data_IF_022891136920
#
_entry.id   IF_022891136920
#
_cell.length_a   1.000
_cell.length_b   1.000
_cell.length_c   1.000
_cell.angle_alpha   90.00
_cell.angle_beta   90.00
_cell.angle_gamma   90.00
#
_symmetry.space_group_name_H-M   'P 1'
#
loop_
_entity.id
_entity.type
_entity.pdbx_description
1 polymer ?
#
# COMPACT_ATOMS: atom_id res chain seq x y z
N UNK A 1 18.00 -63.89 23.77
CA UNK A 1 16.72 -63.21 23.24
C UNK A 1 16.19 -62.24 23.42
N UNK A 2 17.10 -60.86 23.15
CA UNK A 2 16.56 -59.77 23.37
C UNK A 2 15.31 -59.78 22.93
N UNK A 3 14.26 -59.07 23.64
CA UNK A 3 12.91 -58.31 23.31
C UNK A 3 12.83 -57.11 22.95
N UNK A 4 12.82 -57.16 21.94
CA UNK A 4 12.57 -55.40 21.25
C UNK A 4 11.19 -54.55 22.25
N UNK A 5 11.41 -54.22 22.85
CA UNK A 5 10.62 -53.16 23.63
C UNK A 5 9.97 -52.17 22.19
N UNK A 6 8.78 -52.27 21.78
CA UNK A 6 8.26 -51.68 20.91
C UNK A 6 7.30 -50.22 21.61
N UNK A 7 8.24 -49.10 20.80
CA UNK A 7 7.82 -47.66 21.07
C UNK A 7 6.02 -47.90 21.75
N UNK A 8 6.17 -47.19 22.90
CA UNK A 8 4.48 -46.98 23.39
C UNK A 8 3.40 -45.81 22.20
N UNK A 9 2.17 -46.40 22.23
CA UNK A 9 1.21 -45.46 21.24
C UNK A 9 1.42 -44.36 21.56
N UNK A 10 1.53 -44.04 22.56
CA UNK A 10 1.93 -42.62 23.05
C UNK A 10 2.95 -41.93 23.20
N UNK A 11 3.95 -42.84 22.43
CA UNK A 11 5.01 -42.11 22.24
C UNK A 11 5.07 -41.39 20.45
N UNK A 12 4.05 -42.51 19.85
CA UNK A 12 3.66 -42.43 18.51
C UNK A 12 3.15 -41.08 18.09
N UNK A 13 2.08 -41.03 19.03
CA UNK A 13 1.28 -40.02 18.91
C UNK A 13 1.28 -38.87 19.30
N UNK A 14 2.69 -38.63 20.40
CA UNK A 14 3.34 -37.43 20.44
C UNK A 14 4.32 -36.76 19.63
N UNK A 15 5.06 -38.35 18.85
CA UNK A 15 6.21 -37.04 17.61
C UNK A 15 5.01 -37.01 16.30
N UNK A 16 3.69 -37.91 16.03
CA UNK A 16 2.89 -37.47 14.74
C UNK A 16 2.02 -35.74 15.50
N UNK A 17 2.01 -35.37 16.46
CA UNK A 17 1.40 -34.11 16.85
C UNK A 17 2.67 -32.98 16.84
N UNK A 18 3.71 -33.62 17.39
CA UNK A 18 5.42 -32.67 17.17
C UNK A 18 5.30 -32.29 15.66
N UNK A 19 5.60 -33.06 15.17
CA UNK A 19 5.84 -33.25 13.53
C UNK A 19 4.69 -32.32 12.90
N UNK A 20 3.32 -32.05 12.80
CA UNK A 20 2.13 -31.56 12.54
C UNK A 20 2.48 -30.25 13.00
N UNK A 21 3.09 -30.39 14.07
CA UNK A 21 2.90 -28.56 14.89
C UNK A 21 4.10 -27.57 14.25
N UNK A 22 5.40 -28.28 13.65
CA UNK A 22 6.37 -27.75 13.39
C UNK A 22 6.20 -27.42 11.67
N UNK A 23 5.76 -28.48 10.93
CA UNK A 23 4.81 -28.28 10.16
C UNK A 23 4.23 -27.12 9.75
N UNK A 24 3.21 -26.66 10.92
CA UNK A 24 2.48 -25.69 10.96
C UNK A 24 2.94 -24.80 10.99
N UNK A 25 3.62 -24.26 12.05
CA UNK A 25 4.58 -23.17 12.34
C UNK A 25 5.61 -22.43 11.34
N UNK A 26 6.43 -23.60 10.61
CA UNK A 26 7.25 -23.65 9.38
C UNK A 26 6.43 -23.34 7.73
N UNK A 27 5.47 -23.70 7.80
CA UNK A 27 4.56 -23.69 6.64
C UNK A 27 4.20 -21.72 6.83
N UNK A 28 3.39 -21.15 8.46
CA UNK A 28 3.15 -19.78 8.56
C UNK A 28 4.74 -19.04 8.27
N UNK A 29 5.66 -19.40 8.69
CA UNK A 29 6.86 -18.70 8.22
C UNK A 29 7.36 -18.51 6.74
N UNK A 30 7.22 -19.53 6.16
CA UNK A 30 7.44 -19.39 4.42
C UNK A 30 6.47 -18.62 3.82
N UNK A 31 5.06 -19.26 4.19
CA UNK A 31 3.92 -18.37 3.89
C UNK A 31 3.82 -17.02 4.15
N UNK A 32 4.19 -16.47 5.62
CA UNK A 32 4.14 -14.89 5.55
C UNK A 32 5.60 -14.16 4.89
N UNK A 33 6.44 -15.01 4.39
CA UNK A 33 7.76 -14.51 4.34
C UNK A 33 7.60 -14.25 2.70
N UNK A 34 6.79 -15.61 1.96
CA UNK A 34 6.65 -14.90 1.07
C UNK A 34 5.84 -13.92 0.33
N UNK A 35 4.37 -13.96 0.97
CA UNK A 35 3.67 -13.30 1.13
C UNK A 35 4.06 -11.59 1.52
N UNK A 36 5.33 -11.52 2.31
CA UNK A 36 5.60 -10.27 2.39
C UNK A 36 6.61 -9.48 1.29
N UNK A 37 7.63 -10.63 0.51
CA UNK A 37 7.93 -10.87 -0.53
C UNK A 37 7.32 -10.56 -1.73
N UNK A 38 6.19 -11.00 -1.63
CA UNK A 38 4.82 -10.82 -2.93
C UNK A 38 4.98 -9.28 -3.07
N UNK A 39 4.16 -9.17 -2.03
CA UNK A 39 3.55 -7.64 -1.64
C UNK A 39 4.98 -6.34 -1.86
N UNK A 40 6.23 -6.63 -1.24
CA UNK A 40 7.25 -5.90 -1.72
C UNK A 40 7.77 -5.75 -2.86
N UNK A 41 7.26 -6.31 -4.15
CA UNK A 41 7.81 -6.75 -5.64
C UNK A 41 6.70 -5.86 -6.19
N UNK A 42 5.51 -5.84 -5.78
CA UNK A 42 4.17 -5.17 -6.48
C UNK A 42 4.31 -3.77 -6.19
N UNK A 43 5.20 -2.96 -4.83
CA UNK A 43 5.13 -1.68 -4.78
C UNK A 43 5.95 -1.32 -5.37
N UNK A 44 5.96 -1.18 -6.79
CA UNK A 44 7.22 -0.26 -7.30
C UNK A 44 7.92 0.97 -6.60
N UNK A 45 7.00 1.42 -5.57
CA UNK A 45 7.21 2.76 -4.69
C UNK A 45 7.43 3.97 -5.85
N UNK A 46 7.41 3.94 -6.88
CA UNK A 46 6.61 4.89 -8.33
C UNK A 46 5.64 5.49 -8.25
N UNK A 47 4.09 4.93 -7.46
CA UNK A 47 3.26 5.44 -7.31
C UNK A 47 3.56 6.50 -5.62
N UNK A 48 4.19 6.15 -5.05
CA UNK A 48 4.93 6.73 -3.58
C UNK A 48 5.83 8.36 -3.90
N UNK A 49 6.51 8.11 -5.08
CA UNK A 49 7.31 9.09 -5.43
C UNK A 49 6.39 9.92 -6.24
N UNK A 50 5.26 9.66 -6.99
CA UNK A 50 4.29 10.63 -8.04
C UNK A 50 3.25 11.11 -6.99
N UNK A 51 2.78 10.40 -5.70
CA UNK A 51 2.27 11.46 -4.74
C UNK A 51 3.12 12.40 -4.10
N UNK A 52 4.39 12.08 -3.61
CA UNK A 52 4.77 12.94 -3.04
C UNK A 52 5.35 14.09 -4.15
N UNK A 53 5.50 14.30 -5.03
CA UNK A 53 5.75 14.80 -6.56
C UNK A 53 3.96 15.62 -6.31
N UNK A 54 3.00 15.26 -6.55
CA UNK A 54 1.64 15.59 -6.50
C UNK A 54 1.52 16.86 -5.11
N UNK A 55 1.90 16.25 -3.87
CA UNK A 55 2.06 16.78 -2.98
C UNK A 55 2.44 17.87 -2.70
N UNK A 56 3.56 17.83 -3.15
CA UNK A 56 4.68 19.06 -3.81
C UNK A 56 3.96 20.29 -4.45
N UNK A 57 3.60 19.62 -5.42
CA UNK A 57 2.72 20.76 -6.60
C UNK A 57 1.33 21.21 -5.77
N UNK A 58 0.64 20.77 -5.01
CA UNK A 58 -0.20 21.15 -4.34
C UNK A 58 0.43 22.60 -3.48
N UNK A 59 1.51 22.80 -3.20
CA UNK A 59 1.87 23.42 -2.26
C UNK A 59 1.42 24.95 -2.53
N UNK A 60 1.13 25.13 -3.90
CA UNK A 60 1.31 26.31 -4.92
C UNK A 60 0.18 26.14 -6.02
N UNK A 61 0.13 27.66 -5.90
CA UNK A 61 -1.40 27.38 -7.49
C UNK A 61 -0.87 26.85 -8.95
N UNK A 62 0.52 27.57 -8.89
CA UNK A 62 1.41 27.47 -10.59
C UNK A 62 1.70 25.13 -10.34
N UNK A 63 2.15 25.17 -9.27
CA UNK A 63 2.05 23.39 -9.18
C UNK A 63 0.56 22.81 -9.35
N UNK A 64 -0.20 23.27 -8.31
CA UNK A 64 -1.53 22.44 -8.59
C UNK A 64 -2.17 22.60 -9.78
N UNK A 65 -1.70 24.05 -10.77
CA UNK A 65 -2.36 23.88 -11.95
C UNK A 65 -1.43 22.84 -12.99
N UNK A 66 -0.36 23.10 -12.88
CA UNK A 66 0.68 22.16 -13.58
C UNK A 66 -0.10 20.62 -13.27
N UNK A 67 0.04 20.05 -12.28
CA UNK A 67 -0.43 18.72 -12.06
C UNK A 67 -1.98 18.63 -12.70
N UNK A 68 -2.97 19.10 -12.43
CA UNK A 68 -4.38 19.56 -13.17
C UNK A 68 -3.78 19.00 -14.77
N UNK A 69 -3.24 19.50 -15.49
CA UNK A 69 -3.28 20.00 -16.45
C UNK A 69 -2.23 18.66 -17.39
N UNK A 70 -1.54 17.86 -16.34
CA UNK A 70 -0.31 17.28 -16.32
C UNK A 70 -1.42 15.75 -16.82
N UNK A 71 -2.76 15.76 -16.00
CA UNK A 71 -3.49 14.77 -15.96
C UNK A 71 -4.97 14.77 -16.00
N UNK A 72 -4.78 14.39 -17.32
CA UNK A 72 -6.40 14.96 -17.88
C UNK A 72 -7.32 14.16 -17.09
N UNK A 73 -7.19 12.53 -16.49
CA UNK A 73 -7.81 11.91 -15.88
C UNK A 73 -8.79 12.51 -14.62
N UNK A 74 -7.93 13.39 -14.17
CA UNK A 74 -8.67 14.01 -12.82
C UNK A 74 -9.44 14.86 -13.39
N UNK A 75 -10.21 15.85 -14.61
CA UNK A 75 -10.88 16.02 -15.14
C UNK A 75 -12.23 15.37 -14.81
N UNK A 76 -12.34 14.16 -14.33
CA UNK A 76 -13.52 12.97 -14.30
C UNK A 76 -13.66 13.51 -12.36
N UNK A 77 -13.17 13.64 -11.50
CA UNK A 77 -13.47 14.37 -10.33
C UNK A 77 -13.69 15.45 -10.21
N UNK A 78 -12.95 16.15 -10.88
CA UNK A 78 -12.50 18.11 -10.84
C UNK A 78 -13.29 18.38 -12.21
N UNK A 79 -14.55 18.87 -12.61
CA UNK A 79 -14.77 19.08 -13.91
C UNK A 79 -13.96 20.67 -14.30
N UNK A 80 -13.39 21.52 -13.46
CA UNK A 80 -12.82 22.86 -14.06
C UNK A 80 -11.40 22.78 -13.52
N UNK A 81 -10.41 23.29 -14.27
CA UNK A 81 -9.34 23.62 -13.38
C UNK A 81 -9.43 24.52 -12.16
N UNK A 82 -10.13 25.56 -11.91
CA UNK A 82 -10.92 26.49 -11.28
C UNK A 82 -11.44 25.29 -9.87
N UNK A 83 -12.09 24.82 -10.17
CA UNK A 83 -12.34 23.92 -9.20
C UNK A 83 -11.67 22.46 -8.51
N UNK A 84 -10.51 22.21 -9.27
CA UNK A 84 -9.32 21.40 -8.30
C UNK A 84 -8.70 22.45 -7.56
N UNK A 85 -8.21 23.70 -8.20
CA UNK A 85 -7.08 24.54 -7.34
C UNK A 85 -8.08 25.36 -6.43
N UNK A 86 -9.70 25.68 -6.11
CA UNK A 86 -10.35 25.99 -5.19
C UNK A 86 -9.97 24.59 -3.78
N UNK A 87 -10.04 22.81 -4.56
CA UNK A 87 -9.60 22.29 -3.82
C UNK A 87 -8.17 21.95 -3.28
N UNK A 88 -7.52 22.24 -3.85
CA UNK A 88 -6.06 22.71 -3.39
C UNK A 88 -5.76 23.25 -2.28
N UNK A 89 -6.26 24.53 -2.76
CA UNK A 89 -6.19 25.74 -1.95
C UNK A 89 -6.63 25.14 0.12
N UNK A 90 -7.47 24.54 -0.42
CA UNK A 90 -8.07 24.27 1.01
C UNK A 90 -7.51 23.29 1.60
N UNK A 91 -6.78 22.34 0.66
CA UNK A 91 -5.78 21.06 1.43
C UNK A 91 -4.68 21.50 1.60
N UNK A 92 -4.29 22.34 0.98
CA UNK A 92 -2.58 22.99 1.96
C UNK A 92 -2.50 23.23 3.28
N UNK A 93 -3.17 23.67 4.22
CA UNK A 93 -3.11 23.92 5.63
C UNK A 93 -3.09 22.39 6.35
N UNK A 94 -3.31 21.40 5.30
CA UNK A 94 -3.62 20.22 6.08
C UNK A 94 -2.37 19.47 5.73
N UNK A 95 -1.67 19.65 4.48
CA UNK A 95 -0.66 18.61 3.74
C UNK A 95 0.60 19.00 4.67
N UNK A 96 1.21 18.07 4.81
CA UNK A 96 3.09 17.94 5.32
C UNK A 96 3.75 17.76 4.25
N UNK A 97 4.97 17.55 4.24
CA UNK A 97 5.94 17.08 3.50
C UNK A 97 6.07 15.53 3.43
N UNK A 98 5.93 14.53 2.52
CA UNK A 98 5.57 13.18 2.70
C UNK A 98 7.30 12.67 3.11
N UNK A 99 7.43 12.12 3.57
CA UNK A 99 8.72 11.24 3.66
C UNK A 99 9.39 10.39 2.53
N UNK A 100 10.58 10.86 2.87
CA UNK A 100 11.61 10.45 1.42
C UNK A 100 10.71 8.72 1.02
N UNK A 101 10.69 7.88 2.25
CA UNK A 101 10.53 6.42 2.14
C UNK A 101 9.23 6.45 2.23
N UNK A 102 8.78 5.25 1.57
CA UNK A 102 7.04 5.26 1.51
C UNK A 102 7.18 4.28 3.12
N UNK A 103 6.08 4.82 4.36
CA UNK A 103 6.04 3.90 5.58
C UNK A 103 5.81 2.58 4.80
N UNK A 104 6.19 2.01 6.51
CA UNK A 104 5.80 0.47 6.04
C UNK A 104 4.15 -0.14 6.85
N UNK A 105 3.67 -0.51 5.94
CA UNK A 105 2.19 -0.97 5.62
C UNK A 105 1.60 -1.12 7.18
N UNK A 106 2.64 -1.59 7.94
CA UNK A 106 2.52 -1.91 9.46
C UNK A 106 2.56 -1.08 10.20
N UNK A 107 3.02 0.11 9.91
CA UNK A 107 3.20 1.66 10.70
C UNK A 107 1.10 2.06 11.18
N UNK A 108 0.46 1.56 9.95
CA UNK A 108 -0.91 2.01 10.24
C UNK A 108 -1.17 3.18 9.32
N UNK A 109 -0.06 3.75 9.12
CA UNK A 109 -0.22 5.32 8.50
C UNK A 109 -0.75 4.83 6.69
N UNK A 110 -0.18 4.35 6.13
CA UNK A 110 0.04 3.77 4.84
C UNK A 110 -1.08 2.51 4.39
N UNK A 111 -1.58 2.99 3.69
CA UNK A 111 -2.74 1.91 2.75
C UNK A 111 -2.74 1.64 1.42
N UNK A 112 -2.35 0.49 0.94
CA UNK A 112 -2.21 0.03 -0.40
C UNK A 112 -3.09 -0.98 -1.41
N UNK A 113 -3.53 -0.79 -1.90
CA UNK A 113 -4.34 -1.69 -2.77
C UNK A 113 -3.62 -1.59 -4.20
N UNK A 114 -3.62 -2.99 -4.45
CA UNK A 114 -3.48 -2.72 -6.12
C UNK A 114 -4.64 -3.73 -6.74
N UNK A 115 -4.67 -3.66 -7.71
CA UNK A 115 -5.77 -4.58 -8.68
C UNK A 115 -5.33 -4.88 -9.79
N UNK A 116 -5.15 -6.04 -10.52
CA UNK A 116 -4.95 -6.18 -11.79
C UNK A 116 -6.02 -7.11 -12.76
N UNK A 117 -6.41 -6.49 -13.54
CA UNK A 117 -7.72 -6.84 -14.26
C UNK A 117 -7.52 -6.56 -15.39
N UNK A 118 -7.51 -7.81 -16.90
CA UNK A 118 -7.04 -7.70 -18.38
C UNK A 118 -6.34 -6.94 -18.49
N UNK A 119 -5.30 -7.20 -17.85
CA UNK A 119 -3.91 -6.23 -18.17
C UNK A 119 -4.02 -4.03 -18.14
N UNK A 120 -5.30 -4.60 -17.02
CA UNK A 120 -5.16 -2.73 -16.64
C UNK A 120 -4.55 -2.89 -14.84
N UNK A 121 -3.74 -2.22 -14.66
CA UNK A 121 -3.33 -2.01 -13.29
C UNK A 121 -3.52 -0.80 -12.54
N UNK A 122 -4.76 -1.20 -11.87
CA UNK A 122 -5.09 0.49 -10.50
C UNK A 122 -4.31 -0.18 -9.14
N UNK A 123 -4.23 1.02 -9.15
CA UNK A 123 -3.38 0.97 -7.41
C UNK A 123 -4.30 1.73 -6.82
N UNK A 124 -4.67 1.86 -5.26
CA UNK A 124 -4.77 2.96 -4.84
C UNK A 124 -4.14 3.25 -3.57
N UNK A 125 -3.45 4.06 -3.12
CA UNK A 125 -2.58 4.36 -2.38
C UNK A 125 -3.23 5.61 -1.21
N UNK A 126 -3.06 5.37 -0.06
CA UNK A 126 -3.71 6.27 0.74
C UNK A 126 -2.73 6.19 2.27
N UNK A 127 -2.41 7.78 2.44
CA UNK A 127 -1.57 7.87 3.42
C UNK A 127 -2.10 9.07 4.70
N UNK A 128 -1.80 8.71 5.69
CA UNK A 128 -2.30 9.79 7.13
C UNK A 128 -0.68 10.33 7.54
N UNK A 129 -0.73 11.65 7.44
CA UNK A 129 -0.19 12.10 8.14
C UNK A 129 0.29 12.60 9.30
N UNK A 130 1.18 12.95 10.37
CA UNK A 130 1.09 13.38 11.87
C UNK A 130 0.17 14.44 11.89
N UNK A 131 -0.59 15.17 11.21
CA UNK A 131 -1.31 15.62 11.40
C UNK A 131 -2.93 15.60 11.56
N UNK A 132 -3.25 14.11 11.03
CA UNK A 132 -4.06 13.51 11.15
C UNK A 132 -5.01 13.32 9.47
N UNK A 133 -4.23 14.02 8.66
CA UNK A 133 -5.02 14.33 7.56
C UNK A 133 -4.74 13.09 6.61
N UNK A 134 -5.92 12.71 5.57
CA UNK A 134 -5.81 11.41 5.12
C UNK A 134 -5.80 11.64 3.79
N UNK A 135 -4.55 11.43 2.96
CA UNK A 135 -3.91 11.44 1.60
C UNK A 135 -4.73 10.66 0.69
N UNK A 136 -5.66 10.75 0.16
CA UNK A 136 -5.90 9.36 -0.77
C UNK A 136 -5.77 9.58 -2.26
N UNK A 137 -5.22 9.06 -3.46
CA UNK A 137 -5.01 9.15 -4.69
C UNK A 137 -5.31 7.43 -5.36
N UNK A 138 -5.58 7.58 -6.34
CA UNK A 138 -6.29 6.38 -7.70
C UNK A 138 -5.43 6.61 -8.56
N UNK A 139 -4.71 5.47 -8.93
CA UNK A 139 -3.91 5.46 -10.23
C UNK A 139 -4.26 4.56 -11.03
N UNK A 140 -4.28 4.65 -11.95
CA UNK A 140 -4.59 3.74 -13.33
C UNK A 140 -3.20 3.44 -14.55
N UNK A 141 -2.75 2.42 -14.72
CA UNK A 141 -1.82 2.64 -15.36
C UNK A 141 -0.78 3.36 -15.57
N UNK A 142 -0.34 3.60 -14.14
CA UNK A 142 0.52 4.94 -13.83
C UNK A 142 -0.12 6.48 -14.23
N UNK A 143 -0.99 6.19 -14.39
CA UNK A 143 -1.91 8.02 -14.48
C UNK A 143 -2.43 7.93 -13.31
N UNK A 144 -2.69 9.60 -12.45
CA UNK A 144 -3.42 9.64 -11.40
C UNK A 144 -4.85 9.96 -11.71
N UNK A 145 -5.89 9.56 -11.17
CA UNK A 145 -7.55 9.26 -11.60
C UNK A 145 -8.27 10.05 -10.32
N UNK A 146 -7.60 9.98 -9.09
CA UNK A 146 -7.82 10.94 -8.16
C UNK A 146 -7.20 11.15 -7.22
N UNK A 147 -7.17 12.50 -6.47
CA UNK A 147 -6.67 12.62 -5.17
C UNK A 147 -7.25 13.86 -4.36
N UNK A 148 -7.45 13.41 -3.13
CA UNK A 148 -8.28 13.24 -1.79
C UNK A 148 -7.27 14.08 -0.74
N UNK A 149 -7.90 14.88 -0.12
CA UNK A 149 -7.42 15.13 1.12
C UNK A 149 -8.71 15.60 2.24
N UNK A 150 -8.23 14.73 3.48
CA UNK A 150 -9.48 15.06 4.23
C UNK A 150 -8.93 15.59 5.75
#
# INVERSE_FOLDING_TARGET
>A
MQRKKGMSVWAKVAMGCGVLFLLGLGGCVVLGTTCARAIGKTMDGREWVQLKEAVQQLQSDDGAKALYQANPDLWQAYPSEENFLQQARAWRPKLEPLPSEMPSIFTGKISYNVSVNGGFRKVELGYTNNRGAAIASRWENGRLQMLTVN
#
